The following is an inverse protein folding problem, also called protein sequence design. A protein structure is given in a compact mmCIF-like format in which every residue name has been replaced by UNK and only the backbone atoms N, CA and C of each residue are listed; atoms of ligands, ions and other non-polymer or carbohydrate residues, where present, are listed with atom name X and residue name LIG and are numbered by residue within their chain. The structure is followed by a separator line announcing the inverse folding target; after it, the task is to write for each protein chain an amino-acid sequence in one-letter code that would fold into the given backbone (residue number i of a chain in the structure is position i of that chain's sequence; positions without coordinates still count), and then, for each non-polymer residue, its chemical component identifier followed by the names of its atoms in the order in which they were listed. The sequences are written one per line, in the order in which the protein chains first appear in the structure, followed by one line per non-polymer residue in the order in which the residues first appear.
data_IF_785737055369
#
_entry.id   IF_785737055369
#
_cell.length_a   1.000
_cell.length_b   1.000
_cell.length_c   1.000
_cell.angle_alpha   90.00
_cell.angle_beta   90.00
_cell.angle_gamma   90.00
#
_symmetry.space_group_name_H-M   'P 1'
#
loop_
_entity.id
_entity.type
_entity.pdbx_description
1 polymer ?
#
# COMPACT_ATOMS: atom_id res chain seq x y z
N UNK A 1 -55.63 37.60 -30.25
CA UNK A 1 -55.27 37.58 -28.87
C UNK A 1 -54.59 36.01 -28.72
N UNK A 2 -52.84 36.60 -28.50
CA UNK A 2 -51.82 35.36 -28.47
C UNK A 2 -51.81 34.65 -27.03
N UNK A 3 -51.93 33.43 -26.83
CA UNK A 3 -51.22 32.82 -26.17
C UNK A 3 -50.12 31.86 -26.18
N UNK A 4 -49.09 31.97 -26.12
CA UNK A 4 -47.93 31.67 -26.53
C UNK A 4 -47.63 30.41 -25.44
N UNK A 5 -48.00 29.33 -25.45
CA UNK A 5 -47.91 28.17 -24.15
C UNK A 5 -46.52 27.75 -24.74
N UNK A 6 -45.33 28.63 -23.16
CA UNK A 6 -43.91 28.12 -23.56
C UNK A 6 -43.61 26.37 -23.05
N UNK A 7 -43.65 25.28 -23.52
CA UNK A 7 -43.43 24.57 -22.64
C UNK A 7 -42.17 24.22 -22.17
N UNK A 8 -41.73 24.26 -21.07
CA UNK A 8 -40.67 24.44 -20.45
C UNK A 8 -39.74 23.14 -20.81
N UNK A 9 -38.80 22.93 -21.11
CA UNK A 9 -37.43 21.93 -20.89
C UNK A 9 -37.28 22.21 -19.80
N UNK A 10 -37.47 20.99 -19.06
CA UNK A 10 -36.87 20.04 -18.09
C UNK A 10 -35.62 19.51 -18.08
N UNK A 11 -34.72 19.72 -18.58
CA UNK A 11 -33.26 19.24 -18.52
C UNK A 11 -32.78 19.07 -17.15
N UNK A 12 -33.31 18.69 -16.11
CA UNK A 12 -32.50 18.26 -15.25
C UNK A 12 -31.50 17.53 -15.29
N UNK A 13 -30.24 18.56 -15.61
CA UNK A 13 -28.93 18.01 -15.79
C UNK A 13 -28.46 17.81 -13.77
N UNK A 14 -28.66 16.71 -13.62
CA UNK A 14 -28.28 16.01 -12.40
C UNK A 14 -26.84 16.26 -12.40
N UNK A 15 -26.40 17.22 -11.77
CA UNK A 15 -24.80 17.86 -11.40
C UNK A 15 -24.77 16.77 -10.03
N UNK A 16 -24.14 15.77 -10.82
CA UNK A 16 -23.46 15.01 -10.13
C UNK A 16 -22.03 15.41 -9.58
N UNK A 17 -22.10 15.84 -7.86
CA UNK A 17 -20.77 16.23 -7.74
C UNK A 17 -19.65 14.93 -7.72
N UNK A 18 -18.64 15.24 -8.70
CA UNK A 18 -17.79 14.51 -8.89
C UNK A 18 -16.82 14.39 -7.56
N UNK A 19 -16.66 12.43 -7.17
CA UNK A 19 -16.32 12.29 -6.30
C UNK A 19 -14.90 13.18 -6.28
N UNK A 20 -14.41 13.20 -4.78
CA UNK A 20 -13.00 13.86 -4.69
C UNK A 20 -11.34 12.55 -5.14
N UNK A 21 -12.45 11.77 -5.39
CA UNK A 21 -11.05 10.36 -6.29
C UNK A 21 -11.15 10.25 -6.98
N UNK A 22 -12.18 10.83 -7.94
CA UNK A 22 -12.51 10.62 -9.63
C UNK A 22 -11.41 12.21 -9.51
N UNK A 23 -11.60 13.43 -9.31
CA UNK A 23 -11.05 14.59 -9.40
C UNK A 23 -9.58 14.52 -8.96
N UNK A 24 -8.95 13.69 -8.03
CA UNK A 24 -7.38 13.82 -7.86
C UNK A 24 -6.91 12.08 -8.20
N UNK A 25 -7.79 12.08 -9.37
CA UNK A 25 -6.76 11.07 -10.70
C UNK A 25 -7.17 9.25 -9.80
N UNK A 26 -8.00 9.24 -8.92
CA UNK A 26 -8.62 8.03 -8.62
C UNK A 26 -9.79 7.60 -9.46
N UNK A 27 -9.98 5.94 -9.19
CA UNK A 27 -10.80 5.06 -9.77
C UNK A 27 -11.12 4.01 -8.21
N UNK A 28 -12.68 4.25 -8.53
CA UNK A 28 -13.18 3.17 -6.92
C UNK A 28 -13.38 1.75 -7.90
N UNK A 29 -13.36 0.97 -6.90
CA UNK A 29 -12.71 -0.40 -7.37
C UNK A 29 -14.01 -1.32 -6.75
N UNK A 30 -14.06 -2.38 -7.10
CA UNK A 30 -14.83 -3.68 -5.98
C UNK A 30 -14.23 -4.95 -6.29
N UNK A 31 -12.89 -5.02 -6.07
CA UNK A 31 -11.93 -5.93 -5.66
C UNK A 31 -12.74 -7.16 -4.95
N UNK A 32 -12.96 -8.25 -4.49
CA UNK A 32 -12.86 -9.25 -3.35
C UNK A 32 -11.99 -9.34 -2.79
N UNK A 33 -11.34 -8.19 -1.64
CA UNK A 33 -10.00 -8.89 -0.81
C UNK A 33 -9.83 -9.70 -0.02
N UNK A 34 -8.75 -10.85 0.11
CA UNK A 34 -8.87 -11.95 1.25
C UNK A 34 -7.53 -12.20 1.85
N UNK A 35 -7.47 -12.64 2.75
CA UNK A 35 -6.62 -13.85 3.39
C UNK A 35 -7.00 -14.98 3.33
N UNK A 36 -6.23 -15.56 3.84
CA UNK A 36 -6.60 -17.37 3.87
C UNK A 36 -7.70 -17.68 4.93
N UNK A 37 -7.93 -17.14 5.96
CA UNK A 37 -9.01 -17.00 6.67
C UNK A 37 -10.25 -16.33 6.52
N UNK A 38 -9.91 -15.32 5.72
CA UNK A 38 -11.01 -14.71 6.19
C UNK A 38 -11.40 -13.52 4.51
N UNK A 39 -12.16 -13.20 3.99
CA UNK A 39 -12.92 -12.25 2.79
C UNK A 39 -13.42 -11.42 3.49
N UNK A 40 -12.61 -10.15 3.45
CA UNK A 40 -13.07 -9.10 3.85
C UNK A 40 -14.42 -8.70 3.53
N UNK A 41 -14.99 -8.14 4.44
CA UNK A 41 -16.15 -6.61 4.55
C UNK A 41 -15.41 -5.52 4.28
N UNK A 42 -14.96 -5.28 2.56
CA UNK A 42 -14.44 -3.92 2.18
C UNK A 42 -15.81 -3.15 2.03
N UNK A 43 -15.60 -2.13 3.01
CA UNK A 43 -16.39 -0.64 3.17
C UNK A 43 -15.92 0.10 2.50
N UNK A 44 -15.24 0.32 1.44
CA UNK A 44 -14.46 1.22 0.76
C UNK A 44 -13.44 0.54 0.04
N UNK A 45 -12.99 1.42 -0.82
CA UNK A 45 -11.97 0.70 -2.08
C UNK A 45 -11.60 1.71 -3.43
N UNK A 46 -10.61 2.04 -3.47
CA UNK A 46 -10.00 2.76 -4.61
C UNK A 46 -8.81 2.88 -5.08
N UNK A 47 -8.65 2.76 -6.29
CA UNK A 47 -7.17 2.94 -6.89
C UNK A 47 -6.96 4.51 -6.50
N UNK A 48 -5.70 5.48 -6.13
CA UNK A 48 -5.40 6.61 -6.03
C UNK A 48 -4.24 6.97 -6.59
N UNK A 49 -3.83 7.91 -6.98
CA UNK A 49 -2.78 8.30 -7.28
C UNK A 49 -2.11 9.03 -6.62
N UNK A 50 -0.48 9.08 -6.07
CA UNK A 50 -0.30 9.71 -4.64
C UNK A 50 1.22 10.68 -4.92
N UNK A 51 1.06 11.21 -4.80
CA UNK A 51 2.24 11.82 -4.86
C UNK A 51 3.56 11.05 -3.60
N UNK A 52 4.75 11.14 -4.23
CA UNK A 52 5.87 10.59 -3.61
C UNK A 52 6.76 11.19 -3.07
N UNK A 53 7.08 12.45 -1.90
CA UNK A 53 7.93 13.30 -1.40
C UNK A 53 9.31 12.66 -1.27
N UNK A 54 10.46 12.07 -2.03
CA UNK A 54 11.47 12.28 -1.42
C UNK A 54 12.17 13.31 -1.31
N UNK A 55 11.75 13.93 -0.23
CA UNK A 55 12.65 14.76 0.50
C UNK A 55 13.66 13.89 0.96
N UNK A 56 15.08 13.87 0.36
CA UNK A 56 16.45 13.86 1.35
C UNK A 56 16.90 15.16 2.06
N UNK A 57 16.05 15.49 3.20
CA UNK A 57 17.11 16.29 3.59
C UNK A 57 18.05 15.51 3.85
N UNK A 58 19.35 16.04 2.98
CA UNK A 58 20.33 16.22 3.13
C UNK A 58 21.09 16.48 4.33
N UNK A 59 21.77 16.16 5.53
CA UNK A 59 22.02 16.35 6.96
C UNK A 59 23.26 16.90 6.59
N UNK A 60 22.79 18.61 6.82
CA UNK A 60 23.47 19.47 7.42
C UNK A 60 22.78 20.01 8.49
N UNK A 61 23.63 20.08 9.79
CA UNK A 61 23.36 21.06 10.44
C UNK A 61 23.86 22.26 9.93
N UNK A 62 22.89 22.87 9.35
CA UNK A 62 22.69 24.75 9.38
C UNK A 62 21.41 24.88 8.46
N UNK A 63 20.68 25.83 9.30
CA UNK A 63 19.79 26.28 8.53
C UNK A 63 19.54 26.80 7.23
N UNK A 64 18.43 26.69 6.41
CA UNK A 64 18.20 26.43 4.72
C UNK A 64 18.20 25.47 3.57
N UNK A 65 18.03 24.22 4.00
CA UNK A 65 18.14 23.55 3.06
C UNK A 65 16.93 23.97 1.83
N UNK A 66 17.18 24.12 0.66
CA UNK A 66 16.34 24.20 -0.61
C UNK A 66 16.75 23.20 -1.41
N UNK A 67 14.90 22.54 -0.95
CA UNK A 67 15.19 21.06 -1.62
C UNK A 67 14.36 21.17 -2.86
N UNK A 68 14.93 20.62 -4.46
CA UNK A 68 13.90 20.79 -5.60
C UNK A 68 13.32 18.95 -5.40
N UNK A 69 11.72 19.01 -5.59
CA UNK A 69 11.11 18.11 -5.04
C UNK A 69 11.04 17.62 -6.22
N UNK A 70 11.15 16.99 -6.81
CA UNK A 70 10.70 15.83 -8.04
C UNK A 70 9.47 15.24 -7.35
N UNK A 71 8.64 15.67 -8.29
CA UNK A 71 7.03 15.04 -7.35
C UNK A 71 7.17 13.45 -8.06
N UNK A 72 7.40 13.02 -7.51
CA UNK A 72 7.22 11.24 -8.05
C UNK A 72 5.57 11.04 -7.62
N UNK A 73 4.90 10.59 -8.51
CA UNK A 73 3.66 9.98 -8.40
C UNK A 73 4.02 8.36 -8.30
N UNK A 74 2.90 7.75 -7.80
CA UNK A 74 3.04 6.23 -7.65
C UNK A 74 1.48 6.16 -6.89
N UNK A 75 1.49 4.50 -7.81
CA UNK A 75 -0.78 4.40 -7.71
C UNK A 75 -0.48 3.63 -6.61
N UNK A 76 -1.63 3.70 -5.40
CA UNK A 76 -1.93 2.90 -4.11
C UNK A 76 -3.41 2.64 -4.59
N UNK A 77 -3.57 1.35 -4.63
CA UNK A 77 -5.11 0.84 -3.99
C UNK A 77 -4.99 0.87 -2.29
N UNK A 78 -5.96 1.50 -2.39
CA UNK A 78 -7.03 1.78 -0.61
C UNK A 78 -8.22 1.33 -0.34
N UNK A 79 -7.69 0.60 0.57
CA UNK A 79 -9.19 0.29 0.88
C UNK A 79 -9.40 -0.04 2.45
N UNK A 80 -10.90 0.23 2.83
CA UNK A 80 -10.74 0.01 4.34
C UNK A 80 -12.06 -1.40 4.55
N UNK A 81 -11.91 -1.91 6.19
CA UNK A 81 -12.35 -3.00 6.33
C UNK A 81 -12.57 -2.71 7.63
N UNK A 82 -13.58 -4.02 8.53
CA UNK A 82 -13.32 -4.11 9.72
C UNK A 82 -12.32 -5.40 10.20
N UNK A 83 -12.03 -5.93 9.28
CA UNK A 83 -11.38 -7.30 9.63
C UNK A 83 -9.46 -7.09 9.66
N UNK A 84 -8.75 -7.59 10.14
CA UNK A 84 -6.99 -6.90 10.24
C UNK A 84 -6.94 -8.25 9.58
N UNK A 85 -5.52 -8.25 8.61
CA UNK A 85 -4.82 -9.10 7.86
C UNK A 85 -3.60 -9.73 8.84
N UNK A 86 -4.02 -10.62 9.12
CA UNK A 86 -3.62 -11.55 10.10
C UNK A 86 -1.68 -12.40 9.91
N UNK A 87 -0.94 -11.57 10.57
CA UNK A 87 0.51 -12.86 10.38
C UNK A 87 0.51 -14.19 10.37
N UNK A 88 1.56 -14.15 9.87
CA UNK A 88 2.29 -15.78 10.10
C UNK A 88 3.55 -16.00 10.56
N UNK A 89 3.37 -16.47 10.88
CA UNK A 89 5.23 -16.80 11.36
C UNK A 89 6.01 -18.13 10.43
N UNK A 90 7.02 -17.17 9.82
CA UNK A 90 7.25 -18.33 8.51
C UNK A 90 8.82 -18.78 9.33
N UNK A 91 9.22 -19.77 9.09
CA UNK A 91 10.63 -20.46 9.80
C UNK A 91 11.94 -20.18 8.08
N UNK A 92 12.38 -19.25 8.50
CA UNK A 92 13.71 -19.33 7.48
C UNK A 92 14.79 -20.13 7.68
N UNK A 93 15.30 -20.62 6.78
CA UNK A 93 16.32 -21.71 6.95
C UNK A 93 17.81 -20.97 6.86
N UNK A 94 17.85 -19.91 6.03
CA UNK A 94 18.70 -18.53 5.96
C UNK A 94 18.80 -17.50 6.61
N UNK A 95 18.91 -16.97 7.36
CA UNK A 95 19.60 -15.43 7.93
C UNK A 95 21.03 -15.45 8.23
N UNK A 96 21.20 -14.40 6.91
CA UNK A 96 22.67 -14.16 6.96
C UNK A 96 23.39 -13.45 8.18
N UNK A 97 24.13 -13.85 8.72
CA UNK A 97 24.39 -13.30 9.90
C UNK A 97 25.34 -12.26 9.71
N UNK A 98 25.37 -10.84 9.85
CA UNK A 98 26.07 -9.63 9.00
C UNK A 98 27.27 -9.62 10.23
N UNK A 99 28.36 -9.72 10.01
CA UNK A 99 29.56 -9.57 10.48
C UNK A 99 29.69 -7.74 11.17
N UNK A 100 29.55 -7.10 11.71
CA UNK A 100 29.93 -5.73 11.61
C UNK A 100 31.20 -5.43 12.44
N UNK A 101 32.45 -4.13 12.27
CA UNK A 101 33.49 -4.51 12.54
C UNK A 101 33.03 -3.16 13.26
N UNK A 102 33.39 -2.97 14.32
CA UNK A 102 33.52 -1.96 15.37
C UNK A 102 34.95 -1.46 16.03
N UNK A 103 35.78 -0.79 15.29
CA UNK A 103 36.89 -0.38 16.09
C UNK A 103 36.73 0.10 17.08
N UNK A 104 36.78 -0.40 18.71
CA UNK A 104 37.62 -0.09 19.75
C UNK A 104 37.94 1.34 19.79
N UNK A 105 38.09 3.02 19.80
CA UNK A 105 38.63 3.80 19.56
C UNK A 105 39.84 3.96 20.73
N UNK A 106 39.77 3.38 22.13
CA UNK A 106 40.65 3.66 22.49
C UNK A 106 41.82 2.46 22.71
N UNK A 107 41.39 1.27 22.56
CA UNK A 107 42.12 -0.13 21.97
C UNK A 107 42.75 -0.26 20.99
N UNK A 108 42.09 0.47 19.94
CA UNK A 108 42.52 -0.16 18.55
C UNK A 108 41.69 -1.81 18.08
N UNK A 109 41.23 -2.12 19.09
CA UNK A 109 40.76 -3.79 18.85
C UNK A 109 39.60 -3.78 18.21
N UNK A 110 39.38 -4.94 17.13
CA UNK A 110 37.95 -5.26 16.11
C UNK A 110 37.25 -5.58 16.70
N UNK A 111 36.08 -5.47 17.23
CA UNK A 111 35.53 -6.25 18.05
C UNK A 111 33.96 -6.75 17.03
N UNK A 112 33.82 -8.13 16.94
CA UNK A 112 32.85 -8.35 16.39
C UNK A 112 31.15 -8.51 16.92
N UNK A 113 30.49 -7.63 16.42
CA UNK A 113 29.45 -7.39 16.28
C UNK A 113 27.98 -8.24 15.97
N UNK A 114 27.74 -9.58 16.25
CA UNK A 114 26.45 -10.48 15.50
C UNK A 114 25.57 -9.61 16.09
N UNK A 115 25.07 -8.74 14.71
CA UNK A 115 23.71 -8.20 14.64
C UNK A 115 22.70 -9.34 14.17
N UNK A 116 21.57 -9.71 14.99
CA UNK A 116 20.84 -10.57 14.42
C UNK A 116 19.91 -9.72 13.37
N UNK A 117 19.74 -10.62 12.48
CA UNK A 117 18.84 -9.65 11.53
C UNK A 117 17.54 -9.23 11.53
N UNK A 118 17.02 -8.06 11.25
CA UNK A 118 15.77 -7.57 11.71
C UNK A 118 14.67 -8.47 11.75
N UNK A 119 13.45 -8.49 12.60
CA UNK A 119 12.50 -9.01 12.04
C UNK A 119 11.89 -8.67 11.23
N UNK A 120 11.98 -9.32 10.08
CA UNK A 120 11.51 -8.75 8.89
C UNK A 120 9.88 -9.13 8.25
N UNK A 121 9.00 -8.52 8.40
CA UNK A 121 7.45 -8.42 7.60
C UNK A 121 7.71 -8.61 6.14
N UNK A 122 6.99 -9.13 5.25
CA UNK A 122 6.52 -8.83 4.56
C UNK A 122 5.37 -9.86 3.67
N UNK A 123 4.77 -9.16 2.57
CA UNK A 123 3.70 -9.74 2.22
C UNK A 123 3.60 -10.21 0.61
N UNK A 124 2.46 -11.60 0.63
CA UNK A 124 2.58 -12.01 -0.53
C UNK A 124 1.58 -11.15 -1.26
N UNK A 125 0.89 -10.99 -2.62
CA UNK A 125 0.22 -10.17 -2.93
C UNK A 125 0.17 -11.27 -4.40
N UNK A 126 -1.76 -12.05 -4.28
CA UNK A 126 -1.81 -12.68 -5.41
C UNK A 126 -3.21 -12.27 -6.11
N UNK A 127 -3.08 -11.56 -7.76
CA UNK A 127 -3.97 -11.08 -8.31
C UNK A 127 -4.90 -12.17 -8.91
N UNK A 128 -6.17 -12.84 -9.10
CA UNK A 128 -6.72 -13.45 -10.01
C UNK A 128 -7.54 -13.41 -10.65
N UNK A 129 -8.11 -13.54 -11.75
CA UNK A 129 -9.52 -12.96 -12.67
C UNK A 129 -10.62 -13.96 -11.95
N UNK A 130 -11.83 -13.98 -12.35
CA UNK A 130 -13.27 -14.28 -12.00
C UNK A 130 -13.33 -15.51 -12.00
N UNK A 131 -12.38 -16.50 -12.73
CA UNK A 131 -12.39 -17.60 -12.71
C UNK A 131 -11.09 -18.21 -11.81
N UNK A 132 -10.89 -17.40 -11.10
CA UNK A 132 -9.48 -17.75 -10.46
C UNK A 132 -8.41 -17.91 -10.97
N UNK A 133 -8.28 -17.97 -12.38
CA UNK A 133 -6.88 -17.81 -12.80
C UNK A 133 -5.98 -17.04 -11.97
N UNK A 134 -4.61 -17.52 -11.87
CA UNK A 134 -3.81 -16.45 -11.09
C UNK A 134 -3.04 -15.74 -12.58
N UNK A 135 -3.56 -14.35 -11.95
CA UNK A 135 -2.97 -13.37 -13.12
C UNK A 135 -1.64 -12.86 -12.81
N UNK A 136 -1.47 -12.43 -11.28
CA UNK A 136 -0.21 -12.24 -10.80
C UNK A 136 0.00 -12.59 -9.58
N UNK A 137 1.78 -13.13 -8.70
CA UNK A 137 1.78 -13.48 -7.77
C UNK A 137 3.40 -12.16 -7.43
N UNK A 138 3.39 -11.62 -6.24
CA UNK A 138 4.27 -10.87 -6.09
C UNK A 138 4.33 -10.42 -4.51
N UNK A 139 5.61 -10.50 -4.11
CA UNK A 139 6.38 -9.98 -2.99
C UNK A 139 6.40 -8.77 -2.28
N UNK A 140 5.70 -7.82 -1.38
CA UNK A 140 5.69 -7.16 -1.21
C UNK A 140 6.15 -6.87 0.46
N UNK A 141 7.29 -5.57 0.40
CA UNK A 141 7.74 -5.24 1.85
C UNK A 141 7.21 -4.22 2.82
N UNK A 142 7.52 -4.36 4.15
CA UNK A 142 6.55 -3.82 4.59
C UNK A 142 6.39 -2.50 4.85
N UNK A 143 7.30 -1.96 4.04
CA UNK A 143 7.01 -0.19 3.54
C UNK A 143 6.09 0.27 2.27
N UNK A 144 5.56 -1.46 1.35
CA UNK A 144 4.89 -1.49 0.48
C UNK A 144 3.40 -1.51 0.50
N UNK A 145 3.33 -1.77 2.09
CA UNK A 145 1.79 -1.97 2.71
C UNK A 145 1.82 -1.04 4.08
N UNK A 146 1.06 0.23 4.20
CA UNK A 146 0.41 0.62 5.36
C UNK A 146 -0.63 0.69 5.78
N UNK A 147 -1.33 0.16 7.07
CA UNK A 147 -2.09 -0.29 7.84
C UNK A 147 -2.24 1.48 8.55
N UNK A 148 -3.52 2.09 9.15
CA UNK A 148 -3.98 2.94 9.95
C UNK A 148 -4.91 2.35 10.35
N UNK A 149 -5.33 2.46 11.79
CA UNK A 149 -6.62 2.07 12.22
C UNK A 149 -6.88 3.25 13.06
N UNK A 150 -8.54 3.01 13.59
CA UNK A 150 -8.99 4.39 14.04
C UNK A 150 -8.94 3.40 15.86
N UNK A 151 -8.49 2.26 16.17
CA UNK A 151 -8.66 1.92 17.51
C UNK A 151 -9.83 1.19 17.70
N UNK A 152 -11.10 1.15 16.29
CA UNK A 152 -12.51 0.46 17.17
C UNK A 152 -13.02 -0.65 16.23
N UNK A 153 -11.65 -1.12 15.28
CA UNK A 153 -12.12 -2.61 14.81
C UNK A 153 -11.86 -1.44 13.28
N UNK A 154 -12.02 -0.72 12.78
CA UNK A 154 -11.51 -0.03 11.47
C UNK A 154 -9.85 0.23 11.00
N UNK A 155 -10.11 -0.94 9.59
CA UNK A 155 -8.92 -0.89 9.21
C UNK A 155 -8.43 -0.25 7.43
N UNK A 156 -7.74 0.58 7.89
CA UNK A 156 -7.52 1.00 6.64
C UNK A 156 -6.10 1.18 5.70
N UNK A 157 -6.12 0.39 4.64
CA UNK A 157 -4.72 0.03 4.18
C UNK A 157 -4.09 0.71 2.87
N UNK A 158 -3.02 0.88 2.70
CA UNK A 158 -2.57 0.85 1.51
C UNK A 158 -1.41 0.49 1.07
N UNK A 159 -1.82 0.27 -0.34
CA UNK A 159 -0.90 -1.09 -0.98
C UNK A 159 -0.41 -0.22 -2.11
N UNK A 160 1.02 0.21 -2.09
CA UNK A 160 1.58 0.42 -3.03
C UNK A 160 2.15 -0.50 -4.43
N UNK A 161 1.62 -0.11 -5.41
CA UNK A 161 1.33 -0.55 -6.58
C UNK A 161 2.63 -0.46 -7.57
N UNK A 162 3.68 0.38 -7.05
CA UNK A 162 4.91 0.57 -8.00
C UNK A 162 4.96 -0.99 -8.97
N UNK A 163 5.22 -2.25 -8.11
CA UNK A 163 5.25 -3.28 -8.76
C UNK A 163 3.95 -4.28 -9.59
N UNK A 164 3.17 -3.52 -9.48
CA UNK A 164 2.04 -4.15 -10.14
C UNK A 164 1.61 -3.49 -11.14
N UNK A 165 1.59 -4.34 -12.85
CA UNK A 165 1.32 -3.41 -13.68
C UNK A 165 -0.44 -2.93 -13.68
N UNK A 166 -0.87 -1.92 -13.66
CA UNK A 166 -2.30 -1.58 -13.59
C UNK A 166 -3.32 -2.13 -14.40
N UNK A 167 -2.90 -2.55 -15.40
CA UNK A 167 -3.55 -3.53 -17.05
C UNK A 167 -4.16 -4.86 -16.07
N UNK A 168 -2.96 -5.43 -15.43
CA UNK A 168 -3.40 -6.56 -14.53
C UNK A 168 -4.19 -6.39 -13.58
N UNK A 169 -4.71 -5.08 -13.06
CA UNK A 169 -5.63 -4.83 -12.11
C UNK A 169 -7.32 -4.28 -12.52
N UNK A 170 -6.81 -4.37 -14.11
CA UNK A 170 -8.32 -4.06 -14.95
C UNK A 170 -8.90 -5.47 -15.19
N UNK A 171 -8.39 -6.56 -15.23
CA UNK A 171 -8.33 -8.15 -14.99
C UNK A 171 -8.76 -8.81 -13.81
N UNK A 172 -8.10 -8.38 -12.92
CA UNK A 172 -8.28 -8.97 -11.24
C UNK A 172 -9.93 -8.95 -10.97
N UNK A 173 -10.28 -10.15 -10.36
CA UNK A 173 -11.49 -9.88 -9.35
C UNK A 173 -10.80 -10.05 -8.50
N UNK A 174 -10.73 -10.92 -7.62
CA UNK A 174 -9.47 -10.99 -6.56
C UNK A 174 -8.34 -10.58 -6.26
N UNK A 175 -8.14 -10.38 -5.09
CA UNK A 175 -6.90 -9.70 -4.38
C UNK A 175 -6.80 -10.44 -3.14
N UNK A 176 -5.72 -11.51 -3.34
CA UNK A 176 -5.45 -12.41 -1.32
C UNK A 176 -4.25 -12.28 -0.70
N UNK A 177 -4.40 -11.69 -0.03
CA UNK A 177 -2.78 -11.22 0.38
C UNK A 177 -2.41 -11.98 1.81
N UNK A 178 -1.31 -12.58 1.71
CA UNK A 178 -0.82 -13.42 2.46
C UNK A 178 0.23 -12.61 3.70
N UNK A 179 0.48 -12.44 5.15
CA UNK A 179 1.30 -11.92 5.36
C UNK A 179 2.12 -12.48 6.33
N UNK A 180 3.78 -12.34 6.09
CA UNK A 180 4.69 -13.17 6.76
C UNK A 180 5.39 -12.00 7.92
N UNK A 181 5.96 -12.68 9.15
CA UNK A 181 7.17 -12.32 10.02
C UNK A 181 8.09 -12.98 10.03
N UNK A 182 9.36 -13.04 9.97
CA UNK A 182 10.50 -13.89 10.30
C UNK A 182 10.95 -14.07 11.71
N UNK A 183 11.57 -15.18 12.63
CA UNK A 183 11.85 -15.03 13.39
C UNK A 183 12.91 -16.22 13.62
N UNK A 184 13.65 -15.49 14.82
CA UNK A 184 14.78 -16.31 15.33
C UNK A 184 14.44 -17.67 16.57
N UNK A 185 14.18 -18.81 16.42
CA UNK A 185 14.77 -19.62 17.51
C UNK A 185 16.25 -19.02 18.47
N UNK A 186 16.38 -18.99 19.40
CA UNK A 186 17.54 -19.20 20.54
C UNK A 186 18.30 -20.43 20.61
#
# INVERSE_FOLDING_TARGET
MLFLGMLLFQAGTAVRAQSLVEKLGGATTDFIISTDYLTFPVESQAIIQRGVNNVKTGGYKDEYGYGYGYGFQTWHLEFTTTGKIVEYYRKTKEMKTVLTELTDLDNNQVLPRFQTAPDIKFYELQLTDENKRLLLKIELSESEIKMVSNGEDLYTYSINLKKIPIVLLDKARHIHIISFRNYRQE
#
